data_IF_269142394146
#
_entry.id   IF_269142394146
#
_cell.length_a   1.000
_cell.length_b   1.000
_cell.length_c   1.000
_cell.angle_alpha   90.00
_cell.angle_beta   90.00
_cell.angle_gamma   90.00
#
_symmetry.space_group_name_H-M   'P 1'
#
loop_
_entity.id
_entity.type
_entity.pdbx_description
1 polymer ?
#
# COMPACT_ATOMS: atom_id res chain seq x y z
N UNK A 1 25.00 -69.01 13.40
CA UNK A 1 24.65 -67.90 12.15
C UNK A 1 24.37 -66.69 13.09
N UNK A 2 24.43 -66.00 12.41
CA UNK A 2 24.79 -64.29 13.20
C UNK A 2 23.34 -63.66 12.98
N UNK A 3 22.97 -63.85 14.14
CA UNK A 3 21.31 -62.96 13.84
C UNK A 3 21.21 -61.34 13.53
N UNK A 4 20.66 -60.66 12.33
CA UNK A 4 20.49 -59.60 11.91
C UNK A 4 19.78 -58.88 12.85
N UNK A 5 20.52 -57.83 13.40
CA UNK A 5 19.80 -56.60 14.24
C UNK A 5 19.45 -55.91 12.72
N UNK A 6 18.33 -54.89 12.51
CA UNK A 6 17.67 -54.41 11.76
C UNK A 6 17.19 -52.69 12.14
N UNK A 7 18.31 -51.52 11.78
CA UNK A 7 17.73 -50.55 12.35
C UNK A 7 16.77 -49.68 11.43
N UNK A 8 15.62 -49.70 11.73
CA UNK A 8 14.39 -48.88 11.10
C UNK A 8 14.57 -47.88 11.71
N UNK A 9 14.85 -46.26 10.97
CA UNK A 9 14.53 -45.22 11.70
C UNK A 9 13.27 -44.53 11.14
N UNK A 10 12.24 -44.75 11.25
CA UNK A 10 11.56 -43.40 11.18
C UNK A 10 11.08 -42.27 10.19
N UNK A 11 10.05 -42.51 10.13
CA UNK A 11 9.01 -42.01 9.26
C UNK A 11 9.02 -40.21 9.39
N UNK A 12 9.04 -39.67 8.29
CA UNK A 12 8.64 -38.09 7.94
C UNK A 12 7.97 -37.88 8.49
N UNK A 13 7.14 -36.84 9.36
CA UNK A 13 5.93 -36.34 9.08
C UNK A 13 6.34 -35.36 8.24
N UNK A 14 5.31 -35.04 6.83
CA UNK A 14 5.07 -34.10 5.71
C UNK A 14 4.88 -32.86 6.38
N UNK A 15 5.63 -31.56 6.37
CA UNK A 15 4.44 -30.36 6.72
C UNK A 15 3.08 -30.39 5.82
N UNK A 16 2.73 -30.73 6.77
CA UNK A 16 0.72 -30.58 5.78
C UNK A 16 0.78 -28.76 5.90
N UNK A 17 0.99 -28.38 4.62
CA UNK A 17 0.45 -27.16 4.05
C UNK A 17 -1.24 -27.00 4.88
N UNK A 18 -1.09 -26.14 5.87
CA UNK A 18 -2.46 -25.52 6.03
C UNK A 18 -2.17 -24.44 5.84
N UNK A 19 -3.20 -23.64 4.77
CA UNK A 19 -3.44 -22.19 4.12
C UNK A 19 -3.99 -21.37 5.64
N UNK A 20 -2.93 -21.12 6.23
CA UNK A 20 -3.15 -19.89 7.68
C UNK A 20 -4.46 -18.93 6.82
N UNK A 21 -5.55 -19.44 7.30
CA UNK A 21 -6.69 -18.81 7.22
C UNK A 21 -6.70 -17.44 6.75
N UNK A 22 -6.80 -16.25 6.20
CA UNK A 22 -6.97 -14.82 5.64
C UNK A 22 -7.57 -14.16 6.61
N UNK A 23 -6.66 -13.88 7.83
CA UNK A 23 -7.26 -13.36 8.61
C UNK A 23 -7.01 -11.56 8.03
N UNK A 24 -8.24 -11.35 7.38
CA UNK A 24 -8.83 -10.28 7.21
C UNK A 24 -8.10 -9.29 8.41
N UNK A 25 -7.56 -8.44 8.29
CA UNK A 25 -7.13 -7.26 9.31
C UNK A 25 -7.57 -6.35 9.19
N UNK A 26 -8.44 -5.97 9.40
CA UNK A 26 -9.89 -5.75 9.65
C UNK A 26 -10.08 -5.42 10.89
N UNK A 27 -9.58 -5.44 11.81
CA UNK A 27 -9.59 -5.03 13.06
C UNK A 27 -8.63 -4.40 14.01
N UNK A 28 -8.40 -2.84 13.63
CA UNK A 28 -8.08 -2.03 13.55
C UNK A 28 -8.53 -0.43 13.45
N UNK A 29 -9.32 -0.35 13.76
CA UNK A 29 -10.21 1.19 13.46
C UNK A 29 -8.97 1.87 14.59
N UNK A 30 -8.00 2.74 14.21
CA UNK A 30 -7.06 3.49 15.24
C UNK A 30 -6.75 4.69 13.55
N UNK A 31 -7.09 5.85 13.58
CA UNK A 31 -6.30 6.65 12.76
C UNK A 31 -5.80 6.69 11.14
N UNK A 32 -6.75 6.51 10.71
CA UNK A 32 -6.47 6.60 8.67
C UNK A 32 -5.74 7.39 8.11
N UNK A 33 -4.95 7.16 7.20
CA UNK A 33 -4.21 8.10 6.72
C UNK A 33 -4.55 9.53 6.14
N UNK A 34 -4.12 10.69 6.24
CA UNK A 34 -4.20 11.67 5.81
C UNK A 34 -3.14 11.79 4.23
N UNK A 35 -3.74 12.03 3.14
CA UNK A 35 -2.99 12.21 1.76
C UNK A 35 -3.36 13.88 1.51
N UNK A 36 -2.11 14.70 1.47
CA UNK A 36 -1.92 16.21 1.62
C UNK A 36 -1.24 16.18 0.46
N UNK A 37 -1.63 16.91 -1.08
CA UNK A 37 -1.54 17.40 -2.01
C UNK A 37 -0.47 18.45 -1.79
N UNK A 38 0.93 18.86 -1.91
CA UNK A 38 1.24 20.04 -1.89
C UNK A 38 1.47 20.85 -3.48
N UNK A 39 1.11 21.50 -3.49
CA UNK A 39 1.41 22.99 -4.38
C UNK A 39 2.39 22.92 -5.33
N UNK A 40 2.83 22.52 -6.23
CA UNK A 40 3.81 22.01 -7.25
C UNK A 40 4.76 20.96 -6.90
N UNK A 41 3.88 20.06 -5.86
CA UNK A 41 4.81 19.12 -5.23
C UNK A 41 4.33 17.86 -4.92
N UNK A 42 4.91 16.99 -4.06
CA UNK A 42 4.80 15.38 -4.04
C UNK A 42 3.01 15.53 -3.23
N UNK A 43 2.28 14.35 -2.91
CA UNK A 43 1.47 13.97 -1.82
C UNK A 43 1.96 13.35 -0.88
N UNK A 44 1.76 14.26 0.43
CA UNK A 44 2.56 13.58 1.65
C UNK A 44 1.38 12.64 2.17
N UNK A 45 1.47 11.18 2.68
CA UNK A 45 1.04 10.80 3.45
C UNK A 45 1.49 10.50 4.70
N UNK A 46 0.39 10.80 5.83
CA UNK A 46 0.95 10.33 7.16
C UNK A 46 -0.34 9.95 7.88
N UNK A 47 0.29 8.86 8.57
CA UNK A 47 -0.75 8.09 9.58
C UNK A 47 -0.53 6.57 9.15
N UNK A 48 -1.34 5.70 9.56
CA UNK A 48 -1.55 4.70 9.87
C UNK A 48 -2.30 4.33 7.69
N UNK A 49 -1.22 3.72 6.73
CA UNK A 49 -1.45 3.42 5.56
C UNK A 49 -0.56 2.10 5.48
N UNK A 50 -1.40 1.19 4.83
CA UNK A 50 -0.21 0.06 3.73
C UNK A 50 -0.14 0.68 2.46
N UNK A 51 0.86 0.54 1.78
CA UNK A 51 1.40 0.68 0.29
C UNK A 51 1.48 -0.40 -0.40
N UNK A 52 0.91 -0.76 -1.36
CA UNK A 52 1.43 -1.51 -2.08
C UNK A 52 1.48 -2.06 -3.39
N UNK A 53 1.86 -2.33 -4.61
CA UNK A 53 1.90 -2.84 -5.89
C UNK A 53 0.41 -3.38 -7.01
N UNK A 54 0.60 -3.16 -7.69
CA UNK A 54 -0.98 -3.49 -8.40
C UNK A 54 -0.91 -4.91 -8.52
N UNK A 55 0.19 -6.02 -8.00
CA UNK A 55 0.44 -7.07 -8.21
C UNK A 55 0.05 -7.56 -6.34
N UNK A 56 -0.20 -6.66 -5.71
CA UNK A 56 0.22 -7.03 -4.37
C UNK A 56 0.76 -6.90 -3.51
N UNK A 57 2.44 -6.78 -3.91
CA UNK A 57 3.40 -7.04 -2.93
C UNK A 57 3.66 -5.86 -2.14
N UNK A 58 3.90 -5.69 -0.97
CA UNK A 58 3.77 -4.40 -0.19
C UNK A 58 5.18 -4.25 -0.49
N UNK A 59 5.36 -2.25 -0.23
CA UNK A 59 6.45 -1.66 -0.73
C UNK A 59 6.32 -0.70 0.88
N UNK A 60 7.58 -1.47 1.53
CA UNK A 60 8.32 -0.45 2.83
C UNK A 60 8.15 0.87 2.89
N UNK A 61 7.27 1.20 3.37
CA UNK A 61 7.60 2.91 3.63
C UNK A 61 8.53 3.77 3.89
N UNK A 62 9.43 3.01 4.80
CA UNK A 62 10.68 3.26 5.53
C UNK A 62 10.41 4.24 7.06
N UNK A 63 8.90 4.35 6.46
CA UNK A 63 8.46 5.74 8.05
C UNK A 63 6.70 6.18 7.87
N UNK A 64 5.93 6.26 8.67
CA UNK A 64 5.34 6.93 8.53
C UNK A 64 4.32 8.20 7.94
N UNK A 65 5.82 8.48 7.14
CA UNK A 65 5.58 9.77 6.93
C UNK A 65 5.86 9.59 5.70
N UNK A 66 5.44 9.35 4.38
CA UNK A 66 6.00 9.58 2.68
C UNK A 66 5.90 10.32 2.15
N UNK A 67 6.43 11.10 1.28
CA UNK A 67 6.28 11.69 -0.24
C UNK A 67 6.28 10.60 -1.52
N UNK A 68 5.05 10.71 -2.10
CA UNK A 68 4.47 9.95 -3.17
C UNK A 68 4.85 11.01 -4.13
N UNK A 69 5.52 10.19 -5.47
CA UNK A 69 5.69 11.23 -6.64
C UNK A 69 4.45 11.61 -7.45
N UNK A 70 4.05 13.08 -7.41
CA UNK A 70 3.33 13.63 -8.21
C UNK A 70 3.46 14.17 -9.74
N UNK A 71 4.69 14.75 -10.03
CA UNK A 71 5.37 15.02 -11.24
C UNK A 71 5.64 14.16 -12.31
N UNK A 72 5.61 12.60 -11.93
CA UNK A 72 5.87 12.29 -13.17
C UNK A 72 7.28 11.97 -13.43
N UNK A 73 8.59 12.86 -12.79
CA UNK A 73 9.65 12.92 -12.88
C UNK A 73 10.67 12.19 -11.82
N UNK A 74 10.30 11.84 -11.15
CA UNK A 74 11.14 10.97 -9.48
C UNK A 74 12.23 9.61 -10.51
N UNK A 75 13.40 9.73 -9.88
CA UNK A 75 14.06 8.97 -10.11
C UNK A 75 13.55 6.94 -9.46
N UNK A 76 13.19 7.81 -7.97
CA UNK A 76 12.60 5.94 -7.28
C UNK A 76 11.38 6.60 -7.32
N UNK A 77 10.46 6.13 -8.10
CA UNK A 77 9.12 6.30 -7.92
C UNK A 77 8.98 4.54 -7.52
N UNK A 78 7.45 4.68 -6.16
CA UNK A 78 6.56 5.99 -6.63
C UNK A 78 7.09 6.88 -5.78
N UNK A 79 8.46 7.22 -4.88
CA UNK A 79 8.91 8.01 -3.65
C UNK A 79 8.97 9.25 -4.66
N UNK A 80 8.73 10.52 -3.92
CA UNK A 80 9.33 11.53 -4.41
C UNK A 80 10.94 11.80 -4.25
N UNK A 81 11.70 12.42 -5.36
CA UNK A 81 12.94 12.86 -4.88
C UNK A 81 13.17 14.22 -5.25
N UNK A 82 12.42 14.91 -5.19
CA UNK A 82 12.71 16.50 -5.22
C UNK A 82 12.56 16.83 -6.76
N UNK A 83 12.83 15.91 -7.82
CA UNK A 83 12.63 16.27 -9.23
C UNK A 83 11.48 17.11 -9.54
N UNK A 84 10.31 16.98 -9.16
CA UNK A 84 8.90 18.48 -9.41
C UNK A 84 9.90 19.58 -9.30
N UNK A 85 10.69 19.80 -8.74
CA UNK A 85 11.55 21.19 -8.51
C UNK A 85 12.12 21.62 -9.87
N UNK A 86 12.94 20.94 -9.92
CA UNK A 86 13.79 21.01 -11.26
C UNK A 86 13.17 20.95 -12.48
N UNK A 87 12.00 20.06 -12.70
CA UNK A 87 10.95 19.70 -14.00
C UNK A 87 9.84 20.75 -14.07
N UNK A 88 10.00 21.86 -13.23
CA UNK A 88 9.39 23.35 -13.21
C UNK A 88 7.64 22.16 -13.03
N UNK A 89 7.04 21.36 -12.14
CA UNK A 89 6.26 20.80 -11.86
C UNK A 89 5.00 21.91 -11.55
N UNK A 90 3.72 22.56 -12.01
CA UNK A 90 2.88 22.92 -11.66
C UNK A 90 1.67 22.88 -11.42
N UNK A 91 0.93 22.53 -10.32
CA UNK A 91 -0.54 22.20 -10.11
C UNK A 91 -0.88 22.34 -8.55
N UNK A 92 -2.05 22.85 -8.49
CA UNK A 92 -2.86 23.26 -7.22
C UNK A 92 -2.26 22.18 -6.20
N UNK A 93 -2.80 22.47 -4.91
CA UNK A 93 -3.06 21.13 -3.76
C UNK A 93 -4.19 20.79 -3.76
N UNK A 94 -5.65 21.95 -4.24
CA UNK A 94 -7.06 21.27 -4.58
C UNK A 94 -7.48 21.03 -5.96
N UNK A 95 -8.11 20.02 -6.34
CA UNK A 95 -9.20 19.87 -7.95
C UNK A 95 -9.27 21.43 -8.11
N UNK A 96 -8.73 21.51 -9.18
CA UNK A 96 -9.04 22.77 -10.15
C UNK A 96 -10.67 23.10 -10.67
N UNK A 97 -11.11 21.39 -10.74
CA UNK A 97 -13.11 21.38 -11.49
C UNK A 97 -13.53 20.46 -10.49
N UNK A 98 -14.83 20.39 -10.26
CA UNK A 98 -15.65 19.20 -9.74
C UNK A 98 -14.76 17.69 -10.05
N UNK A 99 -14.62 16.69 -9.34
CA UNK A 99 -15.10 15.66 -9.67
C UNK A 99 -16.44 15.00 -10.28
N UNK A 100 -16.93 14.71 -11.29
CA UNK A 100 -18.29 14.46 -11.53
C UNK A 100 -18.66 13.41 -10.66
N UNK A 101 -17.84 12.17 -10.34
CA UNK A 101 -18.57 11.16 -9.41
C UNK A 101 -19.15 11.46 -7.90
N UNK A 102 -17.96 12.58 -7.70
CA UNK A 102 -18.75 13.24 -6.26
C UNK A 102 -20.14 13.93 -6.28
N UNK A 103 -20.20 15.01 -7.71
CA UNK A 103 -21.79 15.17 -7.71
C UNK A 103 -22.97 13.94 -8.07
N UNK A 104 -22.66 13.16 -8.69
CA UNK A 104 -23.67 11.75 -8.64
C UNK A 104 -23.83 11.37 -7.39
N UNK A 105 -22.89 10.81 -6.12
CA UNK A 105 -22.93 10.53 -5.17
C UNK A 105 -23.54 11.22 -4.19
N UNK A 106 -23.32 12.75 -4.27
CA UNK A 106 -24.62 13.63 -3.79
C UNK A 106 -25.64 13.92 -4.09
N UNK A 107 -26.54 14.02 -5.40
CA UNK A 107 -27.81 13.84 -5.59
C UNK A 107 -28.34 13.05 -5.39
N UNK A 108 -27.83 11.77 -5.66
CA UNK A 108 -28.09 10.05 -5.36
C UNK A 108 -28.64 10.10 -3.95
N UNK A 109 -27.79 10.97 -2.92
CA UNK A 109 -28.03 11.24 -1.02
C UNK A 109 -29.00 12.23 -1.24
N UNK A 110 -29.47 12.88 -1.64
CA UNK A 110 -30.75 14.07 -1.84
C UNK A 110 -32.22 13.49 -2.40
N UNK A 111 -32.29 12.38 -3.51
CA UNK A 111 -33.46 12.05 -3.53
C UNK A 111 -33.89 10.81 -2.76
N UNK A 112 -33.07 10.38 -1.48
CA UNK A 112 -33.63 9.44 -0.93
C UNK A 112 -34.49 10.00 0.66
#
# INVERSE_FOLDING_TARGET
>A
MLGGVSPSPSAVPEPSEEPAAGTDPGEGRADGATITPYRDGPLIVRGSFRLQDQDGVEIDPGRDTIALCRCGRSGIKPFCDGSHKRSGFSAPSAPSRPRPAAQILRDGRRES
#
